data_IF_987937202082
#
_entry.id   IF_987937202082
#
_cell.length_a   1.000
_cell.length_b   1.000
_cell.length_c   1.000
_cell.angle_alpha   90.00
_cell.angle_beta   90.00
_cell.angle_gamma   90.00
#
_symmetry.space_group_name_H-M   'P 1'
#
loop_
_entity.id
_entity.type
_entity.pdbx_description
1 polymer ?
#
# COMPACT_ATOMS: atom_id res chain seq x y z
N UNK A 1 14.35 10.93 40.38
CA UNK A 1 15.54 10.33 41.75
C UNK A 1 16.56 9.46 40.84
N UNK A 2 17.81 10.33 40.04
CA UNK A 2 18.65 9.90 39.36
C UNK A 2 19.83 9.88 39.55
N UNK A 3 20.95 9.04 40.24
CA UNK A 3 22.00 8.90 40.56
C UNK A 3 23.12 8.96 39.61
N UNK A 4 23.97 10.12 39.39
CA UNK A 4 24.91 10.15 38.51
C UNK A 4 26.19 9.82 39.35
N UNK A 5 27.03 9.15 38.83
CA UNK A 5 28.78 8.75 39.46
C UNK A 5 29.02 9.23 37.74
N UNK A 6 29.73 10.50 38.14
CA UNK A 6 30.96 11.30 37.60
C UNK A 6 32.56 10.24 37.58
N UNK A 7 32.55 9.79 36.18
CA UNK A 7 33.92 9.38 35.96
C UNK A 7 34.33 9.55 34.51
N UNK A 8 35.57 10.26 34.07
CA UNK A 8 35.13 11.03 32.68
C UNK A 8 35.58 10.62 31.79
N UNK A 9 35.84 10.81 30.11
CA UNK A 9 36.26 10.87 29.29
C UNK A 9 35.47 9.32 28.09
N UNK A 10 34.37 9.29 27.44
CA UNK A 10 34.60 9.66 25.96
C UNK A 10 32.75 9.83 25.74
N UNK A 11 32.32 10.88 26.07
CA UNK A 11 30.98 11.21 25.35
C UNK A 11 30.79 10.83 23.77
N UNK A 12 30.05 9.80 23.86
CA UNK A 12 29.14 9.42 22.84
C UNK A 12 27.60 8.75 22.99
N UNK A 13 26.94 9.84 23.58
CA UNK A 13 25.57 9.42 23.82
C UNK A 13 24.99 9.08 22.64
N UNK A 14 24.56 7.51 22.57
CA UNK A 14 23.69 7.45 21.22
C UNK A 14 22.47 7.40 21.82
N UNK A 15 21.99 8.72 21.90
CA UNK A 15 20.47 9.28 21.63
C UNK A 15 20.12 8.74 20.52
N UNK A 16 19.75 7.38 20.31
CA UNK A 16 18.73 6.70 19.60
C UNK A 16 17.77 7.75 19.43
N UNK A 17 17.68 8.64 18.77
CA UNK A 17 16.43 9.69 18.35
C UNK A 17 15.67 8.92 17.49
N UNK A 18 14.67 8.25 18.40
CA UNK A 18 13.28 7.59 18.09
C UNK A 18 12.65 8.54 17.41
N UNK A 19 13.21 8.58 16.56
CA UNK A 19 11.93 9.99 15.31
C UNK A 19 11.11 8.75 14.88
N UNK A 20 9.92 8.92 14.81
CA UNK A 20 8.92 8.52 14.75
C UNK A 20 8.97 7.92 12.77
N UNK A 21 8.73 7.04 12.46
CA UNK A 21 9.68 6.53 11.35
C UNK A 21 8.73 7.42 10.02
N UNK A 22 9.96 8.39 9.87
CA UNK A 22 9.36 9.28 8.66
C UNK A 22 8.73 8.45 7.29
N UNK A 23 7.64 8.80 7.34
CA UNK A 23 6.82 8.33 6.60
C UNK A 23 7.70 8.61 4.82
N UNK A 24 7.84 7.40 4.41
CA UNK A 24 8.79 7.47 3.13
C UNK A 24 7.54 7.57 2.33
N UNK A 25 7.52 8.13 1.13
CA UNK A 25 6.78 7.54 -0.24
C UNK A 25 6.21 6.43 -0.49
N UNK A 26 5.60 5.88 0.21
CA UNK A 26 5.16 4.50 -0.37
C UNK A 26 4.74 4.17 -2.08
N UNK A 27 4.90 3.11 -2.51
CA UNK A 27 4.22 2.85 -3.41
C UNK A 27 3.95 1.55 -3.08
N UNK A 28 2.09 1.89 -3.60
CA UNK A 28 1.39 0.73 -3.72
C UNK A 28 0.92 -0.21 -4.71
N UNK A 29 1.43 -0.88 -4.83
CA UNK A 29 0.98 -2.02 -6.48
C UNK A 29 0.14 -3.01 -6.39
N UNK A 30 -1.14 -3.23 -6.86
CA UNK A 30 -2.37 -3.99 -6.77
C UNK A 30 -2.00 -4.89 -7.99
N UNK A 31 -2.30 -6.55 -7.74
CA UNK A 31 -2.05 -7.16 -8.61
C UNK A 31 -3.25 -8.00 -9.18
N UNK A 32 -3.74 -8.10 -9.99
CA UNK A 32 -4.83 -8.74 -10.32
C UNK A 32 -4.19 -10.70 -10.60
N UNK A 33 -4.43 -11.42 -9.94
CA UNK A 33 -3.64 -12.83 -10.07
C UNK A 33 -4.04 -13.32 -11.26
N UNK A 34 -5.28 -13.33 -11.73
CA UNK A 34 -5.59 -13.19 -13.42
C UNK A 34 -4.60 -12.91 -14.36
N UNK A 35 -3.94 -11.97 -14.86
CA UNK A 35 -2.23 -11.45 -15.21
C UNK A 35 -1.64 -12.46 -14.86
N UNK A 36 -1.09 -12.81 -16.47
CA UNK A 36 -0.26 -13.98 -16.81
C UNK A 36 1.14 -14.06 -15.79
N UNK A 37 1.74 -14.69 -15.33
CA UNK A 37 2.83 -14.81 -14.31
C UNK A 37 3.06 -13.42 -13.52
N UNK A 38 2.04 -13.63 -12.87
CA UNK A 38 1.49 -12.46 -12.17
C UNK A 38 3.09 -12.46 -10.47
N UNK A 39 3.37 -13.75 -10.14
CA UNK A 39 4.47 -14.00 -9.59
C UNK A 39 5.61 -13.16 -9.69
N UNK A 40 5.93 -13.29 -10.97
CA UNK A 40 7.53 -12.73 -11.89
C UNK A 40 7.13 -11.41 -11.34
N UNK A 41 6.08 -10.65 -11.61
CA UNK A 41 5.93 -9.21 -11.37
C UNK A 41 5.86 -8.91 -9.85
N UNK A 42 5.78 -9.80 -8.82
CA UNK A 42 5.65 -9.94 -7.41
C UNK A 42 7.14 -9.48 -7.19
N UNK A 43 7.89 -10.60 -7.88
CA UNK A 43 9.15 -10.74 -7.79
C UNK A 43 10.20 -9.56 -7.99
N UNK A 44 9.48 -8.81 -9.13
CA UNK A 44 10.19 -7.75 -9.84
C UNK A 44 9.68 -6.21 -9.16
N UNK A 45 9.41 -6.04 -8.40
CA UNK A 45 9.33 -5.14 -7.61
C UNK A 45 10.69 -4.92 -6.80
N UNK A 46 10.64 -3.44 -6.56
CA UNK A 46 11.51 -2.72 -5.54
C UNK A 46 10.99 -3.18 -3.99
N UNK A 47 12.49 -3.67 -3.02
CA UNK A 47 11.74 -4.28 -1.53
C UNK A 47 10.79 -3.34 -0.84
N UNK A 48 11.19 -1.35 -0.91
CA UNK A 48 10.31 -0.53 -0.34
C UNK A 48 8.65 -0.83 -1.32
N UNK A 49 8.29 -1.44 -2.23
CA UNK A 49 7.06 -1.48 -2.39
C UNK A 49 6.39 -1.89 -1.67
N UNK A 50 5.21 -1.99 -1.52
CA UNK A 50 4.36 -2.76 -0.86
C UNK A 50 3.46 -3.24 -1.74
N UNK A 51 2.94 -4.67 -2.34
CA UNK A 51 2.53 -5.42 -3.47
C UNK A 51 1.53 -5.94 -2.50
N UNK A 52 0.10 -5.99 -3.25
CA UNK A 52 -1.26 -6.46 -2.89
C UNK A 52 -1.62 -7.01 -3.90
N UNK A 53 -1.98 -8.36 -3.79
CA UNK A 53 -2.33 -9.62 -5.04
C UNK A 53 -4.05 -9.54 -4.21
N UNK A 54 -4.70 -9.17 -5.56
CA UNK A 54 -6.32 -9.52 -4.97
C UNK A 54 -6.62 -10.43 -5.00
N UNK A 55 -7.59 -10.87 -3.81
CA UNK A 55 -8.53 -12.04 -4.64
C UNK A 55 -9.68 -11.93 -4.98
N UNK A 56 -9.66 -12.87 -6.08
CA UNK A 56 -10.38 -13.26 -7.24
C UNK A 56 -12.40 -13.10 -6.41
N UNK A 57 -12.21 -13.47 -5.21
CA UNK A 57 -13.17 -13.79 -4.84
C UNK A 57 -13.92 -12.76 -3.82
N UNK A 58 -13.42 -11.32 -4.00
CA UNK A 58 -14.02 -10.23 -3.08
C UNK A 58 -13.90 -9.05 -4.08
N UNK A 59 -14.35 -7.90 -3.77
CA UNK A 59 -14.70 -7.10 -4.88
C UNK A 59 -13.16 -6.20 -4.48
N UNK A 60 -12.61 -5.98 -5.83
CA UNK A 60 -11.48 -5.41 -6.20
C UNK A 60 -11.10 -3.82 -5.85
N UNK A 61 -12.09 -2.97 -5.62
CA UNK A 61 -12.31 -1.81 -5.37
C UNK A 61 -12.26 -1.95 -3.82
N UNK A 62 -12.89 -2.75 -3.20
CA UNK A 62 -13.11 -2.56 -1.37
C UNK A 62 -11.80 -3.42 -1.18
N UNK A 63 -11.55 -4.05 -1.82
CA UNK A 63 -9.97 -4.49 -1.34
C UNK A 63 -8.60 -3.44 -1.80
N UNK A 64 -8.82 -2.32 -2.71
CA UNK A 64 -7.89 -1.24 -2.80
C UNK A 64 -8.21 -0.45 -1.60
N UNK A 65 -9.23 0.28 -1.47
CA UNK A 65 -9.73 0.98 -0.64
C UNK A 65 -9.35 0.63 0.96
N UNK A 66 -9.55 -0.76 1.35
CA UNK A 66 -8.69 -1.15 2.72
C UNK A 66 -7.19 -1.02 2.94
N UNK A 67 -6.45 -1.71 1.68
CA UNK A 67 -5.34 -1.08 1.57
C UNK A 67 -4.40 -0.03 1.38
N UNK A 68 -5.08 0.94 1.15
CA UNK A 68 -4.78 2.61 0.84
C UNK A 68 -5.23 2.72 2.22
N UNK A 69 -6.61 2.64 3.50
CA UNK A 69 -6.85 3.04 4.43
C UNK A 69 -5.63 2.56 5.58
N UNK A 70 -5.03 1.79 5.27
CA UNK A 70 -3.54 0.89 6.49
C UNK A 70 -2.80 1.87 5.90
N UNK A 71 -2.51 2.42 4.70
CA UNK A 71 -1.45 3.14 4.41
C UNK A 71 -1.10 4.79 4.15
N UNK A 72 0.08 5.51 4.13
CA UNK A 72 0.14 6.55 3.17
C UNK A 72 1.01 6.49 1.85
N UNK A 73 0.09 5.70 0.89
CA UNK A 73 0.56 5.22 0.05
C UNK A 73 0.36 6.39 -1.07
N UNK A 74 2.34 7.18 -1.84
CA UNK A 74 1.96 8.59 -2.20
C UNK A 74 1.28 7.92 -4.16
N UNK A 75 1.91 6.67 -4.39
CA UNK A 75 1.44 5.93 -5.66
C UNK A 75 1.01 5.16 -5.47
N UNK A 76 0.24 4.89 -6.12
CA UNK A 76 -0.78 3.65 -6.82
C UNK A 76 -0.96 2.83 -8.29
N UNK A 77 -0.19 1.96 -8.00
CA UNK A 77 -0.12 0.98 -9.67
C UNK A 77 -0.93 0.22 -9.27
N UNK A 78 -1.86 -0.51 -10.71
CA UNK A 78 -2.63 -1.49 -10.82
C UNK A 78 -2.79 -2.18 -11.85
N UNK A 79 -2.17 -3.44 -11.95
CA UNK A 79 -1.85 -4.33 -12.86
C UNK A 79 -3.16 -5.65 -13.15
N UNK A 80 -4.05 -5.20 -13.83
CA UNK A 80 -5.33 -6.25 -14.38
C UNK A 80 -5.19 -6.62 -15.81
N UNK A 81 -6.14 -7.41 -15.86
CA UNK A 81 -6.51 -7.81 -17.00
C UNK A 81 -7.66 -6.46 -17.32
N UNK A 82 -8.10 -6.21 -18.69
CA UNK A 82 -9.12 -5.14 -19.12
C UNK A 82 -9.22 -5.77 -20.64
N UNK A 83 -10.64 -5.30 -20.58
CA UNK A 83 -11.48 -5.12 -22.35
C UNK A 83 -11.97 -3.77 -22.65
N UNK A 84 -12.23 -3.63 -23.74
CA UNK A 84 -13.07 -1.98 -24.00
C UNK A 84 -13.55 -1.34 -22.83
N UNK A 85 -13.52 -0.80 -22.10
CA UNK A 85 -14.44 0.17 -21.34
C UNK A 85 -14.30 -0.47 -19.64
N UNK A 86 -13.73 -1.79 -20.00
CA UNK A 86 -13.83 -2.75 -18.88
C UNK A 86 -12.71 -3.11 -18.17
N UNK A 87 -12.51 -3.23 -16.63
CA UNK A 87 -11.43 -3.29 -15.51
C UNK A 87 -11.37 -4.65 -15.18
N UNK A 88 -10.81 -5.46 -15.09
CA UNK A 88 -11.14 -6.77 -13.73
C UNK A 88 -10.37 -6.85 -13.02
N UNK A 89 -10.83 -6.32 -11.62
CA UNK A 89 -10.44 -6.12 -10.67
C UNK A 89 -11.36 -6.98 -9.24
N UNK A 90 -10.83 -7.83 -9.40
CA UNK A 90 -11.04 -9.21 -8.19
C UNK A 90 -12.48 -9.83 -8.63
N UNK A 91 -13.66 -9.61 -7.72
CA UNK A 91 -15.17 -10.78 -8.55
C UNK A 91 -15.58 -9.62 -9.33
N UNK A 92 -15.93 -8.24 -9.29
CA UNK A 92 -16.44 -7.70 -10.15
C UNK A 92 -15.67 -6.82 -11.13
N UNK A 93 -16.01 -6.65 -12.06
CA UNK A 93 -15.71 -6.34 -13.51
C UNK A 93 -16.25 -4.39 -13.34
N UNK A 94 -15.05 -3.41 -13.00
CA UNK A 94 -15.07 -1.84 -13.16
C UNK A 94 -15.78 -1.48 -14.54
N UNK A 95 -16.42 -0.99 -14.90
CA UNK A 95 -16.80 0.04 -15.72
C UNK A 95 -17.43 1.37 -15.91
N UNK A 96 -17.78 1.76 -16.98
CA UNK A 96 -18.56 3.52 -16.73
C UNK A 96 -20.03 3.02 -15.99
N UNK A 97 -20.43 1.93 -15.69
CA UNK A 97 -21.93 1.51 -15.42
C UNK A 97 -21.73 1.29 -14.10
N UNK A 98 -21.10 0.97 -13.62
CA UNK A 98 -20.52 0.65 -12.33
C UNK A 98 -19.46 1.70 -11.04
N UNK A 99 -18.89 2.33 -11.86
CA UNK A 99 -17.63 3.31 -11.72
C UNK A 99 -18.25 4.42 -10.76
N UNK A 100 -18.79 4.93 -10.40
CA UNK A 100 -19.74 5.62 -9.72
C UNK A 100 -20.31 5.63 -8.33
N UNK A 101 -20.62 4.10 -8.03
CA UNK A 101 -20.96 3.39 -7.13
C UNK A 101 -19.31 3.51 -5.72
N UNK A 102 -18.79 3.79 -6.51
CA UNK A 102 -17.55 3.52 -5.33
C UNK A 102 -17.10 5.16 -5.09
N UNK A 103 -17.69 6.19 -5.99
CA UNK A 103 -17.57 7.16 -5.34
C UNK A 103 -17.25 7.96 -3.80
N UNK A 104 -18.42 7.21 -3.24
CA UNK A 104 -18.14 7.29 -1.59
C UNK A 104 -16.99 6.75 -0.63
N UNK A 105 -16.36 5.72 -1.54
CA UNK A 105 -15.59 4.75 -0.61
C UNK A 105 -14.03 5.64 -0.42
N UNK A 106 -13.88 6.63 -0.88
CA UNK A 106 -12.61 7.58 -0.60
C UNK A 106 -12.73 8.70 0.02
N UNK A 107 -13.86 8.67 0.78
CA UNK A 107 -14.55 9.98 1.98
C UNK A 107 -13.60 10.03 2.77
N UNK A 108 -12.73 10.67 2.99
CA UNK A 108 -11.89 10.47 4.33
C UNK A 108 -13.12 11.01 5.46
N UNK A 109 -12.59 10.03 6.58
CA UNK A 109 -14.11 10.69 7.77
C UNK A 109 -13.14 11.78 7.91
N UNK A 110 -14.28 12.85 8.36
CA UNK A 110 -14.71 14.55 9.08
C UNK A 110 -14.00 14.44 10.13
#
# INVERSE_FOLDING_TARGET
MIFTRKDDTNSTTIVREITPPKKTKQTLVIIDPRVDNYHQLVSGTYPETKVVVLDLRKDGIEQITEALSDELATSLHIVCHGADGILYLGKTPVSQENIDQYRGLTTEAE
#
